data_IF_542994581433
#
_entry.id   IF_542994581433
#
_cell.length_a   1.000
_cell.length_b   1.000
_cell.length_c   1.000
_cell.angle_alpha   90.00
_cell.angle_beta   90.00
_cell.angle_gamma   90.00
#
_symmetry.space_group_name_H-M   'P 1'
#
loop_
_entity.id
_entity.type
_entity.pdbx_description
1 polymer ?
#
# COMPACT_ATOMS: atom_id res chain seq x y z
N UNK A 1 -8.10 2.65 -39.31
CA UNK A 1 -6.83 1.16 -38.96
C UNK A 1 -6.27 1.72 -38.26
N UNK A 2 -6.10 1.32 -36.66
CA UNK A 2 -5.66 2.03 -35.46
C UNK A 2 -6.29 2.07 -34.06
N UNK A 3 -7.12 1.04 -34.06
CA UNK A 3 -7.99 1.23 -32.91
C UNK A 3 -8.52 -0.25 -32.75
N UNK A 4 -7.47 -1.27 -32.31
CA UNK A 4 -7.92 -2.35 -32.00
C UNK A 4 -6.56 -3.29 -31.79
N UNK A 5 -5.73 -3.52 -30.98
CA UNK A 5 -4.58 -3.52 -30.94
C UNK A 5 -4.34 -3.61 -29.09
N UNK A 6 -4.99 -3.87 -27.99
CA UNK A 6 -4.18 -3.89 -26.36
C UNK A 6 -5.25 -4.90 -25.56
N UNK A 7 -6.24 -5.95 -26.38
CA UNK A 7 -6.86 -6.49 -25.81
C UNK A 7 -5.92 -7.12 -25.14
N UNK A 8 -5.01 -8.03 -25.58
CA UNK A 8 -4.00 -9.20 -25.27
C UNK A 8 -3.37 -9.88 -23.81
N UNK A 9 -3.62 -9.21 -23.02
CA UNK A 9 -3.06 -9.19 -21.61
C UNK A 9 -4.16 -9.99 -20.65
N UNK A 10 -5.29 -9.63 -21.54
CA UNK A 10 -6.42 -9.83 -20.65
C UNK A 10 -6.75 -11.50 -19.98
N UNK A 11 -5.91 -12.66 -20.47
CA UNK A 11 -5.96 -14.21 -20.21
C UNK A 11 -5.87 -14.49 -19.14
N UNK A 12 -5.77 -14.15 -17.75
CA UNK A 12 -4.98 -14.89 -16.92
C UNK A 12 -5.73 -14.38 -15.18
N UNK A 13 -7.62 -14.28 -15.71
CA UNK A 13 -7.88 -13.63 -14.13
C UNK A 13 -9.16 -14.38 -13.84
N UNK A 14 -10.38 -14.99 -13.14
CA UNK A 14 -11.65 -15.29 -13.16
C UNK A 14 -12.66 -13.84 -13.43
N UNK A 15 -13.67 -14.48 -14.08
CA UNK A 15 -14.75 -13.39 -14.71
C UNK A 15 -15.50 -12.42 -13.94
N UNK A 16 -15.79 -12.88 -12.54
CA UNK A 16 -16.66 -12.68 -11.97
C UNK A 16 -16.52 -11.11 -10.67
N UNK A 17 -15.73 -11.20 -10.39
CA UNK A 17 -14.84 -9.59 -9.68
C UNK A 17 -14.37 -8.61 -10.06
N UNK A 18 -14.30 -8.45 -11.58
CA UNK A 18 -13.97 -7.59 -12.13
C UNK A 18 -14.71 -5.99 -12.45
N UNK A 19 -15.73 -6.48 -12.21
CA UNK A 19 -17.01 -5.23 -12.85
C UNK A 19 -17.15 -4.31 -11.40
N UNK A 20 -17.38 -4.94 -10.39
CA UNK A 20 -17.58 -4.82 -9.19
C UNK A 20 -16.38 -3.63 -8.15
N UNK A 21 -15.15 -3.78 -8.81
CA UNK A 21 -14.28 -3.32 -8.37
C UNK A 21 -13.88 -1.95 -9.21
N UNK A 22 -14.04 -2.03 -10.32
CA UNK A 22 -13.86 -1.00 -11.49
C UNK A 22 -14.79 -0.05 -11.26
N UNK A 23 -16.07 -0.66 -11.08
CA UNK A 23 -17.60 0.25 -10.29
C UNK A 23 -16.89 1.30 -9.20
N UNK A 24 -16.82 0.43 -7.69
CA UNK A 24 -16.30 1.26 -6.83
C UNK A 24 -15.36 2.59 -7.50
N UNK A 25 -14.11 2.14 -7.93
CA UNK A 25 -13.26 2.84 -8.05
C UNK A 25 -13.60 3.99 -8.70
N UNK A 26 -14.37 3.54 -9.92
CA UNK A 26 -15.15 5.00 -11.15
C UNK A 26 -16.01 5.72 -10.46
N UNK A 27 -16.59 5.47 -9.38
CA UNK A 27 -17.11 6.04 -8.34
C UNK A 27 -17.02 7.08 -7.55
N UNK A 28 -15.75 6.45 -6.59
CA UNK A 28 -15.13 6.98 -5.75
C UNK A 28 -14.41 8.18 -6.94
N UNK A 29 -13.21 7.87 -7.77
CA UNK A 29 -13.12 8.71 -8.66
C UNK A 29 -13.75 9.74 -9.48
N UNK A 30 -15.24 9.48 -9.79
CA UNK A 30 -16.18 10.37 -10.37
C UNK A 30 -16.21 11.45 -8.97
N UNK A 31 -16.08 11.47 -7.44
CA UNK A 31 -16.55 12.21 -6.60
C UNK A 31 -14.96 13.18 -6.49
N UNK A 32 -13.85 12.78 -6.96
CA UNK A 32 -12.12 13.56 -7.34
C UNK A 32 -12.17 13.91 -8.70
N UNK A 33 -13.15 14.82 -9.00
CA UNK A 33 -12.35 15.89 -10.03
C UNK A 33 -11.41 15.08 -11.43
N UNK A 34 -11.37 13.59 -11.71
CA UNK A 34 -10.94 13.01 -12.89
C UNK A 34 -11.90 12.93 -14.32
N UNK A 35 -11.11 14.07 -14.98
CA UNK A 35 -12.15 14.11 -16.21
C UNK A 35 -12.09 12.81 -16.95
N UNK A 36 -11.28 11.66 -16.92
CA UNK A 36 -11.07 10.72 -18.11
C UNK A 36 -10.58 9.63 -17.42
N UNK A 37 -11.26 8.93 -16.09
CA UNK A 37 -10.48 7.25 -15.40
C UNK A 37 -10.58 6.62 -16.24
N UNK A 38 -11.18 6.24 -17.42
CA UNK A 38 -10.40 5.14 -18.52
C UNK A 38 -9.72 5.38 -19.24
N UNK A 39 -9.28 6.42 -19.60
CA UNK A 39 -7.55 6.30 -20.32
C UNK A 39 -6.48 6.17 -19.37
N UNK A 40 -5.82 5.09 -19.95
CA UNK A 40 -4.28 5.23 -19.42
C UNK A 40 -4.43 4.53 -17.65
N UNK A 41 -5.24 3.71 -17.77
CA UNK A 41 -4.88 2.46 -16.35
C UNK A 41 -4.41 1.47 -16.57
N UNK A 42 -3.48 1.06 -15.38
CA UNK A 42 -2.43 0.19 -15.58
C UNK A 42 -2.63 -0.64 -14.34
N UNK A 43 -2.88 -1.98 -14.70
CA UNK A 43 -2.93 -3.06 -13.45
C UNK A 43 -1.38 -3.74 -13.41
N UNK A 44 -1.04 -3.41 -11.34
CA UNK A 44 0.05 -3.99 -11.09
C UNK A 44 -0.04 -5.41 -10.33
N UNK A 45 0.77 -6.15 -11.14
CA UNK A 45 0.54 -7.29 -10.95
C UNK A 45 1.42 -8.07 -9.85
N UNK A 46 0.95 -8.18 -8.39
CA UNK A 46 1.29 -8.70 -7.16
C UNK A 46 0.96 -10.00 -6.60
N UNK A 47 2.37 -10.69 -5.77
CA UNK A 47 1.55 -12.10 -5.55
C UNK A 47 0.04 -12.23 -4.92
N UNK A 48 -0.25 -12.42 -5.74
CA UNK A 48 -2.02 -13.07 -5.66
C UNK A 48 -2.86 -12.07 -5.44
N UNK A 49 -2.71 -10.90 -6.21
CA UNK A 49 -3.65 -9.29 -6.34
C UNK A 49 -3.07 -8.80 -7.22
N UNK A 50 -4.03 -7.91 -7.78
CA UNK A 50 -4.16 -6.84 -8.59
C UNK A 50 -4.23 -5.69 -8.16
N UNK A 51 -3.48 -4.37 -8.53
CA UNK A 51 -3.60 -3.70 -7.72
C UNK A 51 -3.67 -2.78 -9.04
N UNK A 52 -4.46 -1.28 -8.86
CA UNK A 52 -4.97 -0.36 -10.16
C UNK A 52 -4.73 0.93 -10.11
N UNK A 53 -3.56 1.23 -11.03
CA UNK A 53 -3.00 2.65 -10.60
C UNK A 53 -3.66 3.30 -12.02
N UNK A 54 -4.28 4.88 -11.35
CA UNK A 54 -4.80 5.79 -12.64
C UNK A 54 -4.07 6.97 -12.66
N UNK A 55 -2.95 7.03 -13.81
CA UNK A 55 -1.86 8.20 -13.50
C UNK A 55 -2.47 9.20 -13.71
N UNK A 56 -3.59 9.06 -14.60
CA UNK A 56 -4.11 11.29 -14.66
C UNK A 56 -4.52 11.11 -13.44
N UNK A 57 -4.96 10.68 -12.43
CA UNK A 57 -5.35 11.27 -11.12
C UNK A 57 -4.95 11.09 -9.78
N UNK A 58 -3.55 10.35 -10.50
CA UNK A 58 -2.25 9.89 -9.34
C UNK A 58 -3.07 9.17 -8.04
N UNK A 59 -3.39 8.45 -8.66
CA UNK A 59 -4.56 7.49 -7.91
C UNK A 59 -4.06 5.71 -7.62
N UNK A 60 -3.68 5.35 -6.87
CA UNK A 60 -3.87 3.96 -6.57
C UNK A 60 -4.71 3.03 -5.46
N UNK A 61 -4.96 1.87 -6.44
CA UNK A 61 -6.21 1.09 -5.73
C UNK A 61 -5.56 -0.49 -5.07
N UNK A 62 -4.48 -0.55 -3.86
CA UNK A 62 -3.80 -1.58 -3.95
C UNK A 62 -4.69 -2.33 -2.81
N UNK A 63 -5.82 -2.46 -2.97
CA UNK A 63 -6.35 -3.32 -1.77
C UNK A 63 -5.87 -3.99 -0.58
N UNK A 64 -5.17 -5.21 -0.66
CA UNK A 64 -4.98 -5.99 0.56
C UNK A 64 -3.39 -5.84 0.44
N UNK A 65 -2.78 -5.25 -0.42
CA UNK A 65 -1.17 -5.95 -0.73
C UNK A 65 -0.75 -4.63 0.18
N UNK A 66 -0.95 -2.96 -0.04
CA UNK A 66 -0.34 -2.03 0.51
C UNK A 66 -1.57 -1.23 1.42
N UNK A 67 -1.04 -0.79 2.72
CA UNK A 67 -2.40 -0.24 3.77
C UNK A 67 -1.35 0.49 3.84
N UNK A 68 -2.36 1.81 4.85
CA UNK A 68 -1.14 2.81 5.42
C UNK A 68 -0.89 2.37 6.37
N UNK A 69 0.29 2.71 6.90
CA UNK A 69 1.70 2.16 7.97
C UNK A 69 1.41 0.54 8.05
N UNK A 70 1.31 -0.16 7.00
CA UNK A 70 1.45 -1.63 7.05
C UNK A 70 1.23 -2.08 5.69
N UNK A 71 1.75 -3.55 5.44
CA UNK A 71 1.19 -4.26 4.20
C UNK A 71 0.28 -5.36 4.86
N UNK A 72 -0.32 -6.11 3.71
CA UNK A 72 -0.91 -7.67 4.08
C UNK A 72 -0.68 -8.46 4.67
N UNK A 73 -1.20 -9.48 4.88
CA UNK A 73 -0.51 -10.57 6.12
C UNK A 73 -0.20 -11.74 4.94
N UNK A 74 0.58 -12.59 4.75
CA UNK A 74 1.43 -13.28 3.84
C UNK A 74 1.31 -14.90 4.20
N UNK A 75 -0.26 -14.79 3.12
CA UNK A 75 -1.28 -16.00 3.10
C UNK A 75 -0.85 -17.28 2.49
N UNK A 76 -0.60 -16.50 1.22
CA UNK A 76 -0.41 -17.38 -0.05
C UNK A 76 0.94 -17.11 -0.91
N UNK A 77 1.77 -16.70 0.21
CA UNK A 77 3.10 -15.93 -0.49
C UNK A 77 4.30 -15.17 0.28
N UNK A 78 5.60 -15.24 0.21
CA UNK A 78 6.02 -14.92 0.90
C UNK A 78 7.00 -13.69 0.78
N UNK A 79 7.80 -13.31 1.95
CA UNK A 79 8.72 -12.14 2.26
C UNK A 79 9.16 -11.21 0.67
N UNK A 80 9.76 -12.13 0.13
CA UNK A 80 10.35 -11.65 -1.45
C UNK A 80 9.33 -11.23 -2.20
N UNK A 81 8.78 -11.85 -2.30
CA UNK A 81 7.02 -11.27 -3.19
C UNK A 81 6.38 -10.40 -3.05
N UNK A 82 6.09 -10.23 -1.46
CA UNK A 82 5.57 -8.98 -0.86
C UNK A 82 6.21 -8.32 -0.80
N UNK A 83 7.74 -8.08 -0.97
CA UNK A 83 8.88 -7.28 -0.66
C UNK A 83 8.54 -6.11 -2.79
N UNK A 84 9.10 -7.80 -3.31
CA UNK A 84 8.65 -6.77 -4.55
C UNK A 84 7.64 -6.54 -5.13
N UNK A 85 6.12 -6.49 -4.60
CA UNK A 85 5.12 -6.38 -4.81
C UNK A 85 5.52 -4.66 -3.91
N UNK A 86 5.62 -4.08 -2.98
CA UNK A 86 5.89 -3.03 -2.47
C UNK A 86 6.50 -2.27 -3.07
N UNK A 87 7.77 -2.95 -3.77
CA UNK A 87 8.92 -1.99 -4.67
C UNK A 87 8.17 -1.40 -6.08
N UNK A 88 7.03 -2.27 -6.73
CA UNK A 88 6.28 -1.61 -7.77
C UNK A 88 5.28 -0.91 -7.30
N UNK A 89 4.54 -0.72 -6.15
CA UNK A 89 3.73 0.05 -5.83
C UNK A 89 4.68 1.75 -5.36
N UNK A 90 5.66 1.36 -4.74
CA UNK A 90 6.80 2.87 -3.96
C UNK A 90 7.10 3.09 -5.58
N UNK A 91 7.68 2.96 -6.00
CA UNK A 91 7.97 3.25 -7.65
C UNK A 91 7.52 4.05 -8.24
N UNK A 92 5.90 4.51 -8.31
CA UNK A 92 4.85 5.41 -8.16
C UNK A 92 5.68 7.04 -7.57
N UNK A 93 4.95 7.62 -7.85
CA UNK A 93 5.44 9.03 -8.05
C UNK A 93 5.03 9.18 -6.82
N UNK A 94 5.59 10.19 -5.88
CA UNK A 94 5.03 10.49 -4.57
C UNK A 94 4.04 10.94 -4.23
N UNK A 95 3.34 11.68 -4.87
CA UNK A 95 2.65 12.58 -5.05
C UNK A 95 0.81 11.74 -5.06
N UNK A 96 1.21 10.19 -5.28
CA UNK A 96 0.07 9.58 -5.36
C UNK A 96 -0.75 9.18 -4.38
N UNK A 97 -2.19 9.24 -4.52
CA UNK A 97 -2.89 8.80 -3.32
C UNK A 97 -2.77 7.26 -3.08
N UNK A 98 -3.23 7.11 -2.37
CA UNK A 98 -3.22 5.29 -2.07
C UNK A 98 -4.26 5.01 -1.43
N UNK A 99 -5.58 4.39 -2.10
CA UNK A 99 -6.70 4.03 -1.44
C UNK A 99 -6.64 2.24 -0.90
N UNK A 100 -6.45 2.29 0.09
CA UNK A 100 -6.38 0.39 0.13
C UNK A 100 -7.52 0.04 0.96
N UNK A 101 -7.77 -1.00 1.14
CA UNK A 101 -9.32 -1.88 1.18
C UNK A 101 -9.43 -1.51 2.54
N UNK A 102 -8.65 -1.51 3.71
CA UNK A 102 -9.17 -1.57 4.78
C UNK A 102 -8.89 -0.26 5.82
N UNK A 103 -9.62 0.55 6.62
CA UNK A 103 -9.12 1.04 7.76
C UNK A 103 -8.89 0.81 8.86
N UNK A 104 -7.05 0.31 8.78
CA UNK A 104 -6.28 -0.30 9.67
C UNK A 104 -5.48 1.27 10.38
N UNK A 105 -5.39 1.84 9.85
CA UNK A 105 -4.34 2.96 10.09
C UNK A 105 -4.13 3.28 11.68
N UNK A 106 -5.07 3.44 12.36
CA UNK A 106 -4.50 3.29 13.86
C UNK A 106 -3.96 2.28 14.70
N UNK A 107 -3.87 1.00 14.24
CA UNK A 107 -3.32 -0.16 14.83
C UNK A 107 -2.08 0.07 14.33
N UNK A 108 -1.96 0.38 12.95
CA UNK A 108 -0.92 0.05 12.10
C UNK A 108 -0.01 1.54 12.92
N UNK A 109 -0.64 2.29 13.00
CA UNK A 109 0.61 3.47 13.53
C UNK A 109 1.05 2.93 15.18
N UNK A 110 0.09 2.62 16.13
CA UNK A 110 0.39 1.94 17.25
C UNK A 110 1.73 0.96 16.85
N UNK A 111 2.21 -0.17 16.06
CA UNK A 111 2.78 -0.91 15.81
C UNK A 111 4.13 0.03 15.67
N UNK A 112 3.82 0.53 14.31
CA UNK A 112 4.93 1.20 13.99
C UNK A 112 5.75 2.57 14.76
N UNK A 113 5.20 2.74 15.67
CA UNK A 113 5.48 3.90 17.02
C UNK A 113 6.54 3.01 17.66
N UNK A 114 5.86 1.35 18.10
CA UNK A 114 6.21 0.50 18.64
C UNK A 114 7.86 0.16 18.26
N UNK A 115 8.28 0.25 16.96
CA UNK A 115 9.40 -0.47 16.19
C UNK A 115 10.02 0.39 15.76
N UNK A 116 9.69 1.97 15.77
CA UNK A 116 10.38 3.47 15.24
C UNK A 116 10.22 4.71 15.82
N UNK A 117 9.76 4.61 17.26
CA UNK A 117 9.10 5.63 17.72
C UNK A 117 10.05 7.16 18.02
N UNK A 118 11.30 6.78 17.33
CA UNK A 118 11.99 8.06 16.97
C UNK A 118 11.93 8.60 15.93
N UNK A 119 11.21 8.50 15.20
CA UNK A 119 10.61 8.74 13.64
C UNK A 119 9.34 10.23 13.73
N UNK A 120 9.98 11.50 13.77
CA UNK A 120 9.42 12.29 13.58
C UNK A 120 7.89 12.22 12.77
N UNK A 121 8.34 11.94 11.29
CA UNK A 121 7.14 11.91 10.09
C UNK A 121 6.40 11.10 10.76
N UNK A 122 6.56 10.09 11.76
CA UNK A 122 5.64 9.07 11.90
C UNK A 122 4.64 9.52 12.96
N UNK A 123 5.17 9.92 14.00
CA UNK A 123 4.87 10.83 15.16
C UNK A 123 3.92 11.53 15.16
N UNK A 124 4.03 12.85 14.13
CA UNK A 124 3.04 13.73 13.09
C UNK A 124 1.87 13.10 12.73
N UNK A 125 2.10 12.00 11.84
CA UNK A 125 1.86 11.21 11.12
C UNK A 125 0.14 10.11 12.04
N UNK A 126 0.29 9.49 13.34
CA UNK A 126 0.03 8.87 13.86
C UNK A 126 -1.01 9.77 15.01
N UNK A 127 -0.48 10.92 15.15
CA UNK A 127 -1.47 11.71 15.65
C UNK A 127 -2.12 12.31 15.24
N UNK A 128 -2.46 12.66 13.77
CA UNK A 128 -3.40 13.04 12.98
C UNK A 128 -3.98 12.03 12.88
N UNK A 129 -3.82 10.57 12.63
CA UNK A 129 -5.13 9.71 12.49
C UNK A 129 -5.24 9.21 13.80
N UNK A 130 -4.90 9.55 14.76
CA UNK A 130 -6.06 9.86 15.97
C UNK A 130 -6.86 10.19 16.12
N UNK A 131 -6.46 11.54 15.98
CA UNK A 131 -7.37 12.72 15.76
C UNK A 131 -8.56 12.48 14.76
N UNK A 132 -7.98 12.34 13.48
CA UNK A 132 -9.31 12.05 12.23
C UNK A 132 -10.06 10.54 13.32
N UNK A 133 -9.92 9.58 13.94
CA UNK A 133 -10.47 8.03 14.29
C UNK A 133 -11.25 8.64 15.31
N UNK A 134 -10.93 9.77 16.23
CA UNK A 134 -11.44 10.09 17.70
C UNK A 134 -12.85 10.87 16.82
N UNK A 135 -12.76 11.26 15.40
CA UNK A 135 -14.14 12.37 15.19
C UNK A 135 -14.79 10.81 14.32
N UNK A 136 -14.21 10.10 14.30
CA UNK A 136 -14.88 8.67 13.62
C UNK A 136 -14.75 8.92 11.68
N UNK A 137 -13.96 9.68 11.47
CA UNK A 137 -13.50 10.28 9.94
C UNK A 137 -12.51 9.49 9.23
N UNK A 138 -12.67 8.99 8.06
CA UNK A 138 -11.63 8.04 7.45
C UNK A 138 -10.11 8.76 7.48
N UNK A 139 -8.90 7.92 7.26
CA UNK A 139 -7.43 8.41 7.03
C UNK A 139 -7.02 8.12 5.90
N UNK A 140 -8.24 7.54 4.69
CA UNK A 140 -7.63 7.37 3.77
C UNK A 140 -8.30 8.35 2.81
N UNK A 141 -7.65 8.89 1.47
CA UNK A 141 -6.55 8.22 0.91
C UNK A 141 -5.01 8.53 2.08
N UNK A 142 -4.21 8.10 1.92
CA UNK A 142 -2.25 8.19 2.48
C UNK A 142 -1.79 8.85 1.30
N UNK A 143 -0.71 8.80 0.62
CA UNK A 143 0.49 9.16 -0.22
C UNK A 143 1.55 8.32 -0.07
N UNK A 144 2.28 8.28 -1.10
CA UNK A 144 3.73 7.40 -1.40
C UNK A 144 4.55 7.92 -0.80
N UNK A 145 4.77 9.08 -1.03
CA UNK A 145 5.59 10.10 -0.12
C UNK A 145 5.72 9.51 1.62
N UNK A 146 4.03 9.63 1.94
CA UNK A 146 3.95 9.46 3.19
C UNK A 146 4.38 8.51 3.61
N UNK A 147 3.75 7.17 2.72
CA UNK A 147 4.03 5.89 3.33
C UNK A 147 5.20 5.59 3.33
N UNK A 148 6.21 5.91 2.43
CA UNK A 148 8.17 5.88 2.53
C UNK A 148 8.40 6.52 3.78
N UNK A 149 8.40 7.23 4.44
CA UNK A 149 8.70 8.02 5.65
C UNK A 149 7.95 7.36 6.56
N UNK A 150 6.88 7.00 6.47
CA UNK A 150 6.14 6.30 7.85
C UNK A 150 5.75 4.99 7.88
N UNK A 151 6.07 4.48 6.72
CA UNK A 151 5.66 2.76 7.14
C UNK A 151 6.77 1.80 7.32
N UNK A 152 6.44 1.17 8.14
CA UNK A 152 7.94 -0.09 8.46
C UNK A 152 8.49 -1.00 7.59
N UNK A 153 6.88 -1.42 6.76
CA UNK A 153 7.78 -2.21 6.07
C UNK A 153 7.88 -1.87 4.27
N UNK A 154 8.07 -0.76 4.35
CA UNK A 154 8.86 0.59 3.34
C UNK A 154 9.59 0.65 3.57
N UNK A 155 10.52 0.43 5.07
CA UNK A 155 11.56 1.06 5.36
C UNK A 155 12.62 0.08 5.94
N UNK A 156 12.31 -1.48 5.97
CA UNK A 156 13.12 -2.43 5.73
C UNK A 156 14.41 -2.33 6.32
N UNK A 157 15.06 -1.24 5.74
CA UNK A 157 16.35 -0.39 5.70
C UNK A 157 16.78 0.27 6.85
N UNK A 158 15.78 0.91 8.11
CA UNK A 158 15.56 1.76 9.58
C UNK A 158 16.51 0.67 10.07
N UNK A 159 17.83 1.16 10.43
CA UNK A 159 18.73 0.85 11.53
C UNK A 159 17.71 1.05 12.90
N UNK A 160 17.05 2.45 13.50
CA UNK A 160 16.25 1.47 14.64
C UNK A 160 15.25 0.73 14.36
N UNK A 161 14.59 0.70 13.27
CA UNK A 161 13.76 -0.85 13.35
C UNK A 161 14.51 -2.13 13.22
N UNK A 162 15.37 -2.30 12.59
CA UNK A 162 15.92 -3.24 12.69
C UNK A 162 16.97 -3.61 13.98
N UNK A 163 17.47 -2.73 14.47
CA UNK A 163 17.87 -2.96 16.38
C UNK A 163 16.61 -2.91 16.96
N UNK A 164 15.19 -2.55 17.22
CA UNK A 164 14.25 -2.74 17.55
C UNK A 164 13.73 -4.10 18.05
N UNK A 165 13.63 -4.86 16.34
CA UNK A 165 13.16 -6.18 16.10
C UNK A 165 14.45 -7.28 15.72
N UNK A 166 15.49 -6.79 16.43
CA UNK A 166 17.11 -7.73 16.52
C UNK A 166 17.03 -8.37 15.17
N UNK A 167 16.73 -8.08 14.21
CA UNK A 167 16.94 -7.74 12.58
C UNK A 167 18.69 -8.16 12.29
N UNK A 168 18.75 -8.98 11.93
CA UNK A 168 20.71 -9.12 11.61
C UNK A 168 21.12 -8.01 10.54
N UNK A 169 21.91 -7.35 10.39
CA UNK A 169 22.80 -6.49 9.15
C UNK A 169 22.88 -7.33 8.68
N UNK A 170 23.06 -7.91 8.20
CA UNK A 170 23.62 -9.48 7.17
C UNK A 170 21.99 -9.41 6.47
N UNK A 171 21.04 -9.23 7.14
CA UNK A 171 19.61 -9.92 6.53
C UNK A 171 19.21 -9.15 5.19
N UNK A 172 18.66 -9.49 4.19
CA UNK A 172 18.41 -8.76 2.87
C UNK A 172 16.77 -7.98 4.15
N UNK A 173 16.41 -6.93 2.36
CA UNK A 173 15.36 -6.33 3.30
C UNK A 173 14.04 -7.61 3.10
N UNK A 174 13.77 -7.94 2.08
CA UNK A 174 12.97 -8.96 2.21
C UNK A 174 12.53 -10.12 3.56
N UNK A 175 13.89 -10.50 3.91
CA UNK A 175 14.22 -11.12 5.24
C UNK A 175 13.75 -10.05 6.33
N UNK A 176 14.19 -8.81 6.02
CA UNK A 176 13.49 -7.54 7.37
C UNK A 176 12.20 -7.66 7.36
N UNK A 177 11.66 -7.75 5.91
CA UNK A 177 9.68 -7.44 6.33
C UNK A 177 9.24 -8.52 6.69
N UNK A 178 9.80 -9.81 6.14
CA UNK A 178 9.29 -11.41 6.98
C UNK A 178 9.24 -11.22 8.74
N UNK A 179 10.35 -10.71 9.22
CA UNK A 179 10.46 -10.36 10.59
C UNK A 179 9.76 -9.76 11.22
N UNK A 180 9.39 -8.33 10.70
CA UNK A 180 8.54 -7.43 10.94
C UNK A 180 7.33 -6.97 10.72
N UNK A 181 6.89 -8.15 9.45
CA UNK A 181 5.52 -8.68 9.50
C UNK A 181 4.99 -9.90 10.33
N UNK A 182 6.02 -10.55 11.11
CA UNK A 182 5.97 -12.03 11.80
C UNK A 182 5.68 -11.24 13.33
N UNK A 183 6.67 -9.86 13.59
CA UNK A 183 6.40 -9.36 14.69
C UNK A 183 5.59 -8.44 14.64
N UNK A 184 4.22 -8.34 13.34
CA UNK A 184 3.30 -7.32 13.18
C UNK A 184 2.15 -8.34 13.81
N UNK A 185 2.26 -9.46 13.59
CA UNK A 185 0.93 -10.38 13.79
C UNK A 185 0.82 -10.71 15.22
N UNK A 186 2.12 -10.82 15.78
CA UNK A 186 1.92 -11.12 17.43
C UNK A 186 2.06 -10.07 17.80
N UNK A 187 1.71 -8.26 17.82
CA UNK A 187 1.51 -7.33 18.25
C UNK A 187 0.16 -7.14 18.53
#
# INVERSE_FOLDING_TARGET
>A
MFLLSSVSSFSRLSSSHRPAMLAKASSLMASFSCSSPRRGMRSLDLAGHVSFYFPGCKAIFTGDTLFSLSCGKLFEGDPDQMFSSLRKIVALPDDTDVYCGHEYTLSNAKFALSIEPNNEALQEYAADVARLRSKKLPTIPTTIKKEKQCNPFLRTFSPEIRQKLNIPLAASDAQALGIIRQAKDNF
#
